data_IF_495121248237
#
_entry.id   IF_495121248237
#
_cell.length_a   1.000
_cell.length_b   1.000
_cell.length_c   1.000
_cell.angle_alpha   90.00
_cell.angle_beta   90.00
_cell.angle_gamma   90.00
#
_symmetry.space_group_name_H-M   'P 1'
#
loop_
_entity.id
_entity.type
_entity.pdbx_description
1 polymer ?
#
# COMPACT_ATOMS: atom_id res chain seq x y z
N UNK A 1 24.61 -0.55 -32.80
CA UNK A 1 22.97 0.33 -32.08
C UNK A 1 23.45 1.11 -31.43
N UNK A 2 24.26 1.23 -30.23
CA UNK A 2 24.68 2.29 -28.81
C UNK A 2 24.28 3.71 -29.66
N UNK A 3 25.44 3.78 -30.92
CA UNK A 3 26.04 4.93 -31.70
C UNK A 3 25.15 5.86 -32.59
N UNK A 4 24.23 5.05 -32.81
CA UNK A 4 22.73 5.54 -33.25
C UNK A 4 21.95 6.59 -32.76
N UNK A 5 21.79 5.59 -31.23
CA UNK A 5 20.98 6.54 -30.54
C UNK A 5 21.16 7.66 -30.21
N UNK A 6 23.03 7.79 -29.67
CA UNK A 6 23.36 9.11 -29.47
C UNK A 6 23.56 9.98 -30.79
N UNK A 7 23.54 9.63 -31.56
CA UNK A 7 23.43 10.53 -32.72
C UNK A 7 22.36 11.46 -32.78
N UNK A 8 21.07 10.68 -33.31
CA UNK A 8 19.39 10.72 -32.60
C UNK A 8 19.30 11.92 -31.66
N UNK A 9 19.71 11.90 -30.42
CA UNK A 9 19.49 12.62 -29.14
C UNK A 9 19.82 14.01 -29.84
N UNK A 10 21.60 13.96 -30.41
CA UNK A 10 22.31 15.31 -30.38
C UNK A 10 21.72 16.10 -32.02
N UNK A 11 20.63 15.28 -32.77
CA UNK A 11 20.29 16.03 -34.06
C UNK A 11 18.61 16.79 -33.64
N UNK A 12 18.43 15.85 -32.90
CA UNK A 12 16.42 16.22 -32.41
C UNK A 12 16.40 17.30 -31.35
N UNK A 13 17.34 16.97 -30.01
CA UNK A 13 17.17 17.66 -28.75
C UNK A 13 15.76 17.37 -27.68
N UNK A 14 15.22 16.39 -28.49
CA UNK A 14 14.63 15.13 -28.26
C UNK A 14 14.54 14.39 -27.59
N UNK A 15 14.63 14.40 -25.99
CA UNK A 15 14.73 13.71 -24.62
C UNK A 15 13.68 12.52 -24.98
N UNK A 16 14.41 11.17 -25.25
CA UNK A 16 13.82 9.63 -25.60
C UNK A 16 13.09 9.54 -24.28
N UNK A 17 11.98 10.08 -23.76
CA UNK A 17 11.48 9.63 -22.36
C UNK A 17 11.05 7.79 -22.37
N UNK A 18 11.49 7.02 -21.41
CA UNK A 18 11.20 5.48 -20.83
C UNK A 18 9.67 5.31 -20.93
N UNK A 19 8.58 5.10 -21.72
CA UNK A 19 7.58 4.64 -21.48
C UNK A 19 6.88 3.42 -20.71
N UNK A 20 6.35 4.01 -19.42
CA UNK A 20 6.03 2.83 -18.38
C UNK A 20 4.26 2.68 -18.53
N UNK A 21 4.01 1.25 -18.65
CA UNK A 21 2.37 1.74 -18.48
C UNK A 21 2.01 0.78 -17.41
N UNK A 22 1.37 1.42 -16.52
CA UNK A 22 0.98 1.08 -14.99
C UNK A 22 -0.69 0.37 -15.13
N UNK A 23 -0.91 -1.01 -14.64
CA UNK A 23 -2.28 -1.18 -14.70
C UNK A 23 -2.67 -2.39 -13.26
N UNK A 24 -3.42 -2.88 -13.18
CA UNK A 24 -3.94 -3.28 -11.42
C UNK A 24 -4.27 -2.31 -10.26
N UNK A 25 -4.59 -0.80 -10.58
CA UNK A 25 -5.01 -0.12 -10.06
C UNK A 25 -6.80 0.14 -10.44
N UNK A 26 -7.36 1.20 -9.35
CA UNK A 26 -8.34 1.82 -10.43
C UNK A 26 -7.93 2.78 -10.93
N UNK A 27 -7.00 3.41 -11.17
CA UNK A 27 -6.41 4.48 -11.77
C UNK A 27 -5.81 5.47 -10.68
N UNK A 28 -5.97 7.17 -11.21
CA UNK A 28 -5.20 8.46 -10.28
C UNK A 28 -6.10 9.48 -11.07
N UNK A 29 -6.71 10.17 -10.10
CA UNK A 29 -6.21 10.87 -9.15
C UNK A 29 -6.86 10.31 -7.88
N UNK A 30 -5.92 9.60 -6.78
CA UNK A 30 -6.24 8.38 -6.14
C UNK A 30 -7.51 9.11 -4.91
N UNK A 31 -8.03 8.29 -4.75
CA UNK A 31 -9.56 8.60 -3.96
C UNK A 31 -8.36 7.86 -2.58
N UNK A 32 -8.52 6.72 -2.75
CA UNK A 32 -8.59 5.72 -1.62
C UNK A 32 -7.94 4.39 -2.54
N UNK A 33 -6.92 3.76 -1.48
CA UNK A 33 -5.96 2.33 -2.09
C UNK A 33 -4.79 2.83 -1.84
N UNK A 34 -3.76 1.73 -1.63
CA UNK A 34 -2.31 1.92 -1.31
C UNK A 34 -1.98 1.72 -2.82
N UNK A 35 -2.47 0.81 -4.07
CA UNK A 35 -2.21 1.40 -5.07
C UNK A 35 -2.50 2.48 -6.18
N UNK A 36 -3.68 3.14 -5.68
CA UNK A 36 -3.52 4.31 -6.36
C UNK A 36 -2.88 5.17 -5.78
N UNK A 37 -2.32 5.58 -4.00
CA UNK A 37 -1.68 6.92 -3.44
C UNK A 37 -0.30 6.30 -3.91
N UNK A 38 0.20 5.14 -4.48
CA UNK A 38 1.66 4.50 -4.63
C UNK A 38 1.61 5.63 -6.41
N UNK A 39 0.79 5.03 -7.31
CA UNK A 39 0.67 5.56 -8.26
C UNK A 39 0.76 7.06 -8.55
N UNK A 40 0.15 7.37 -7.86
CA UNK A 40 -0.18 8.84 -7.83
C UNK A 40 0.88 9.79 -7.21
N UNK A 41 1.76 9.33 -5.93
CA UNK A 41 2.69 9.71 -5.79
C UNK A 41 4.01 9.81 -6.46
N UNK A 42 4.50 8.30 -7.46
CA UNK A 42 4.84 8.06 -8.14
C UNK A 42 4.95 9.24 -9.41
N UNK A 43 3.63 9.44 -9.95
CA UNK A 43 3.23 10.55 -10.64
C UNK A 43 3.99 11.64 -10.59
N UNK A 44 3.34 11.99 -9.48
CA UNK A 44 3.76 13.26 -9.09
C UNK A 44 5.34 13.73 -8.85
N UNK A 45 6.04 12.86 -8.28
CA UNK A 45 7.41 13.07 -8.05
C UNK A 45 8.88 13.13 -9.74
N UNK A 46 7.61 12.27 -9.96
CA UNK A 46 8.69 12.28 -11.77
C UNK A 46 8.12 12.96 -13.04
N UNK A 47 6.89 13.94 -13.17
CA UNK A 47 6.20 14.48 -13.08
C UNK A 47 7.07 15.71 -14.10
N UNK A 48 7.61 16.59 -13.46
CA UNK A 48 9.04 17.68 -13.74
C UNK A 48 10.23 17.28 -14.10
N UNK A 49 10.94 15.48 -13.87
CA UNK A 49 11.69 15.34 -14.75
C UNK A 49 11.93 15.10 -15.97
N UNK A 50 10.75 15.03 -16.74
CA UNK A 50 10.47 14.15 -17.95
C UNK A 50 11.31 13.02 -18.83
N UNK A 51 11.84 12.33 -17.73
CA UNK A 51 12.54 11.06 -18.17
C UNK A 51 11.62 10.23 -17.99
N UNK A 52 10.45 9.97 -17.69
CA UNK A 52 9.57 8.81 -17.38
C UNK A 52 8.07 9.63 -18.42
N UNK A 53 7.05 8.68 -19.08
CA UNK A 53 6.25 9.02 -19.64
C UNK A 53 5.28 7.55 -19.20
N UNK A 54 4.18 8.39 -17.96
CA UNK A 54 3.18 7.38 -17.78
C UNK A 54 2.14 7.19 -18.61
N UNK A 55 1.58 5.97 -17.91
CA UNK A 55 0.30 5.38 -18.94
C UNK A 55 -0.20 4.78 -17.61
N UNK A 56 -1.39 5.49 -17.41
CA UNK A 56 -2.13 4.66 -16.41
C UNK A 56 -3.56 4.14 -16.45
N UNK A 57 -4.00 2.76 -16.85
CA UNK A 57 -5.17 2.68 -16.48
C UNK A 57 -6.09 3.12 -15.71
N UNK A 58 -7.25 3.58 -15.68
CA UNK A 58 -8.39 4.04 -14.62
C UNK A 58 -9.28 3.71 -15.11
N UNK A 59 -10.28 2.97 -13.92
CA UNK A 59 -11.87 2.34 -14.08
C UNK A 59 -12.32 3.28 -13.78
N UNK A 60 -12.93 2.96 -14.83
CA UNK A 60 -14.52 3.97 -15.26
C UNK A 60 -15.37 3.83 -15.90
N UNK A 61 -16.83 4.67 -15.51
CA UNK A 61 -17.83 4.24 -15.84
C UNK A 61 -17.78 5.07 -17.88
N UNK A 62 -16.91 5.93 -17.80
CA UNK A 62 -16.86 6.45 -18.96
C UNK A 62 -15.94 6.02 -19.84
N UNK A 63 -15.43 6.50 -20.77
CA UNK A 63 -14.43 6.14 -21.64
C UNK A 63 -13.42 7.58 -22.32
N UNK A 64 -12.57 7.21 -22.90
CA UNK A 64 -11.44 8.39 -23.44
C UNK A 64 -10.64 8.50 -22.36
N UNK A 65 -9.40 9.63 -22.45
CA UNK A 65 -8.53 9.83 -21.97
C UNK A 65 -7.90 11.12 -21.10
N UNK A 66 -7.40 11.64 -20.35
CA UNK A 66 -7.19 12.75 -19.72
C UNK A 66 -5.69 12.56 -19.07
N UNK A 67 -5.00 13.89 -18.45
CA UNK A 67 -3.96 13.92 -18.20
C UNK A 67 -3.88 14.21 -16.90
N UNK A 68 -2.99 13.48 -15.98
CA UNK A 68 -3.09 14.19 -14.84
C UNK A 68 -1.09 13.46 -14.00
N UNK A 69 -0.45 15.03 -13.86
CA UNK A 69 0.56 14.58 -13.56
C UNK A 69 1.82 14.14 -14.39
N UNK A 70 1.44 14.85 -15.53
CA UNK A 70 2.22 14.29 -16.63
C UNK A 70 1.87 13.36 -17.21
N UNK A 71 1.16 11.93 -16.55
CA UNK A 71 1.14 11.03 -17.19
C UNK A 71 -0.03 10.85 -18.01
N UNK A 72 -0.54 9.98 -19.08
CA UNK A 72 -1.61 9.81 -19.98
C UNK A 72 -2.69 8.67 -19.37
N UNK A 73 -4.19 9.51 -18.68
CA UNK A 73 -4.75 8.20 -17.96
C UNK A 73 -5.70 7.86 -18.81
N UNK A 74 -6.07 6.15 -19.13
CA UNK A 74 -7.11 6.36 -20.25
C UNK A 74 -7.52 5.08 -19.21
N UNK A 75 -9.15 5.67 -19.66
CA UNK A 75 -10.69 5.05 -19.08
C UNK A 75 -10.93 4.20 -19.32
N UNK A 76 -10.98 3.00 -18.46
CA UNK A 76 -11.47 1.70 -19.18
C UNK A 76 -12.98 1.26 -18.42
N UNK A 77 -13.45 0.44 -19.40
CA UNK A 77 -15.55 0.46 -18.83
C UNK A 77 -15.15 -1.17 -17.89
N UNK A 78 -15.90 -0.84 -16.94
CA UNK A 78 -15.40 -2.29 -16.87
C UNK A 78 -17.18 -2.75 -16.33
N UNK A 79 -17.90 -4.16 -16.32
CA UNK A 79 -19.40 -4.33 -16.30
C UNK A 79 -19.42 -4.86 -14.85
N UNK A 80 -20.41 -5.19 -14.70
CA UNK A 80 -20.65 -5.67 -13.01
C UNK A 80 -20.44 -6.93 -13.00
N UNK A 81 -19.49 -7.83 -13.13
CA UNK A 81 -19.17 -9.04 -13.29
C UNK A 81 -18.78 -9.76 -11.85
N UNK A 82 -19.16 -8.86 -10.95
CA UNK A 82 -18.66 -9.86 -9.26
C UNK A 82 -17.30 -9.89 -9.59
N UNK A 83 -16.25 -10.70 -8.74
CA UNK A 83 -14.83 -10.90 -8.75
C UNK A 83 -14.47 -10.53 -10.14
N UNK A 84 -14.70 -11.33 -10.98
CA UNK A 84 -14.60 -11.67 -12.41
C UNK A 84 -13.93 -10.03 -13.17
N UNK A 85 -14.37 -8.80 -12.46
CA UNK A 85 -13.96 -7.57 -13.30
C UNK A 85 -12.76 -7.17 -13.22
N UNK A 86 -12.00 -7.72 -11.55
CA UNK A 86 -10.24 -6.98 -11.59
C UNK A 86 -9.63 -8.01 -12.79
N UNK A 87 -9.89 -9.26 -13.19
CA UNK A 87 -9.69 -9.74 -14.32
C UNK A 87 -9.47 -8.98 -15.60
N UNK A 88 -11.00 -8.82 -15.45
CA UNK A 88 -11.09 -8.17 -16.90
C UNK A 88 -10.81 -7.32 -17.37
N UNK A 89 -10.73 -5.95 -16.15
CA UNK A 89 -10.09 -4.97 -16.51
C UNK A 89 -9.14 -4.87 -16.34
N UNK A 90 -7.92 -5.45 -15.89
CA UNK A 90 -6.48 -6.02 -16.31
C UNK A 90 -6.05 -6.38 -17.36
N UNK A 91 -7.23 -7.36 -18.34
CA UNK A 91 -6.89 -7.91 -19.70
C UNK A 91 -7.36 -6.45 -20.56
N UNK A 92 -8.52 -6.26 -20.89
CA UNK A 92 -8.57 -5.05 -21.38
C UNK A 92 -7.43 -3.73 -21.03
N UNK A 93 -7.26 -3.60 -20.29
CA UNK A 93 -6.14 -2.59 -19.79
C UNK A 93 -4.84 -3.29 -20.80
N UNK A 94 -4.68 -3.90 -20.88
CA UNK A 94 -3.22 -4.66 -21.59
C UNK A 94 -3.60 -4.68 -23.06
N UNK A 95 -4.49 -5.21 -23.54
CA UNK A 95 -4.81 -5.16 -25.22
C UNK A 95 -5.19 -3.61 -25.34
N UNK A 96 -5.29 -2.66 -24.84
CA UNK A 96 -5.12 -1.26 -24.76
C UNK A 96 -3.68 -0.77 -24.90
N UNK A 97 -3.28 -1.54 -23.57
CA UNK A 97 -1.65 -0.84 -24.00
C UNK A 97 -0.60 -1.27 -25.26
N UNK A 98 -1.24 -2.69 -25.29
CA UNK A 98 -0.37 -3.24 -26.74
C UNK A 98 -0.89 -2.65 -28.27
N UNK A 99 -2.23 -1.96 -28.06
CA UNK A 99 -2.85 -1.07 -29.32
C UNK A 99 -1.42 0.26 -29.49
N UNK A 100 -2.22 0.68 -28.25
CA UNK A 100 -1.29 2.23 -28.12
C UNK A 100 0.05 2.24 -28.64
N UNK A 101 1.15 0.89 -27.94
CA UNK A 101 2.01 1.07 -28.30
C UNK A 101 2.22 0.35 -30.06
N UNK A 102 1.49 -0.32 -30.44
CA UNK A 102 1.86 -0.51 -32.09
C UNK A 102 1.03 0.78 -32.76
N UNK A 103 0.55 1.57 -32.41
CA UNK A 103 -0.46 2.77 -33.40
C UNK A 103 1.04 3.57 -32.97
N UNK A 104 1.64 4.00 -32.31
CA UNK A 104 2.76 5.07 -31.94
C UNK A 104 4.16 4.40 -31.77
N UNK A 105 4.06 3.40 -32.45
CA UNK A 105 5.60 2.54 -32.78
C UNK A 105 6.11 2.58 -31.28
N UNK A 106 5.86 2.86 -30.19
CA UNK A 106 7.37 2.98 -28.87
C UNK A 106 7.67 1.45 -29.26
N UNK A 107 9.26 1.69 -28.84
CA UNK A 107 10.45 0.81 -28.24
C UNK A 107 10.47 0.77 -27.11
N UNK A 108 10.77 -0.43 -26.77
CA UNK A 108 11.24 -0.98 -25.19
C UNK A 108 10.37 -0.43 -24.09
N UNK A 109 8.57 -0.59 -24.22
CA UNK A 109 7.98 -0.07 -23.29
C UNK A 109 8.35 -1.21 -22.12
N UNK A 110 7.96 -1.02 -20.80
CA UNK A 110 7.62 -1.45 -19.61
C UNK A 110 6.33 -1.64 -19.33
N UNK A 111 5.85 -2.38 -19.01
CA UNK A 111 4.49 -2.98 -18.75
C UNK A 111 4.69 -3.25 -17.02
N UNK A 112 4.13 -2.18 -16.08
CA UNK A 112 3.72 -2.36 -14.71
C UNK A 112 2.54 -2.80 -14.13
N UNK A 113 2.32 -4.20 -14.02
CA UNK A 113 1.49 -4.93 -13.69
C UNK A 113 1.15 -5.27 -11.90
N UNK A 114 0.30 -4.28 -11.25
CA UNK A 114 -0.46 -4.37 -9.90
C UNK A 114 -0.58 -5.27 -9.42
N UNK A 115 -0.51 -6.39 -8.57
CA UNK A 115 -0.88 -8.02 -8.39
C UNK A 115 -0.73 -8.92 -9.56
N UNK A 116 -1.37 -10.58 -8.78
CA UNK A 116 -1.20 -11.37 -9.88
C UNK A 116 -2.30 -12.23 -10.36
N UNK A 117 -3.41 -11.52 -11.23
CA UNK A 117 -4.54 -11.53 -11.39
C UNK A 117 -4.82 -12.15 -12.42
N UNK A 118 -3.94 -11.69 -13.57
CA UNK A 118 -4.08 -12.65 -15.20
C UNK A 118 -2.90 -13.87 -15.64
N UNK A 119 -2.85 -14.30 -14.80
CA UNK A 119 -2.09 -15.74 -14.74
C UNK A 119 -1.98 -16.43 -15.90
N UNK A 120 -3.57 -16.83 -16.40
CA UNK A 120 -4.22 -17.21 -17.31
C UNK A 120 -3.41 -16.82 -18.90
N UNK A 121 -3.39 -15.70 -19.21
CA UNK A 121 -2.88 -14.67 -19.82
C UNK A 121 -1.75 -14.06 -20.15
N UNK A 122 -0.54 -14.13 -18.69
CA UNK A 122 0.62 -13.70 -18.73
C UNK A 122 1.51 -13.94 -19.68
N UNK A 123 1.51 -15.55 -20.49
CA UNK A 123 2.51 -15.63 -21.55
C UNK A 123 2.00 -14.98 -22.88
N UNK A 124 0.68 -14.76 -22.65
CA UNK A 124 0.10 -14.23 -24.32
C UNK A 124 0.85 -12.56 -24.31
N UNK A 125 0.61 -12.04 -22.90
CA UNK A 125 0.90 -10.90 -23.36
C UNK A 125 2.71 -10.42 -23.39
N UNK A 126 3.33 -11.28 -22.27
CA UNK A 126 4.63 -10.88 -22.34
C UNK A 126 5.30 -11.29 -23.91
N UNK A 127 4.76 -12.35 -24.52
CA UNK A 127 5.69 -12.50 -26.23
C UNK A 127 4.95 -11.74 -26.48
N UNK A 128 3.72 -11.06 -26.51
CA UNK A 128 3.39 -9.30 -27.48
C UNK A 128 4.03 -8.45 -26.75
N UNK A 129 4.50 -8.36 -26.03
CA UNK A 129 5.12 -6.98 -25.27
C UNK A 129 6.69 -7.25 -25.76
N UNK A 130 7.16 -8.23 -25.89
CA UNK A 130 8.44 -8.58 -26.39
C UNK A 130 8.97 -8.44 -27.65
N UNK A 131 7.93 -8.67 -28.37
CA UNK A 131 7.97 -8.21 -29.57
C UNK A 131 8.35 -6.61 -29.86
N UNK A 132 8.21 -5.83 -28.91
CA UNK A 132 8.23 -4.47 -29.31
C UNK A 132 9.89 -3.88 -28.31
N UNK A 133 10.29 -5.06 -27.86
CA UNK A 133 11.36 -4.85 -26.79
C UNK A 133 11.12 -4.36 -25.77
N UNK A 134 10.15 -4.35 -25.33
CA UNK A 134 9.45 -4.29 -24.03
C UNK A 134 9.75 -5.28 -22.72
N UNK A 135 9.28 -5.39 -21.44
CA UNK A 135 9.42 -5.70 -20.24
C UNK A 135 8.22 -6.07 -19.52
N UNK A 136 8.39 -6.96 -18.87
CA UNK A 136 6.95 -6.86 -18.05
C UNK A 136 7.04 -7.00 -16.76
N UNK A 137 7.35 -5.94 -15.52
CA UNK A 137 7.20 -6.33 -14.14
C UNK A 137 6.03 -6.20 -14.21
N UNK A 138 6.35 -7.17 -12.67
CA UNK A 138 4.58 -7.44 -11.61
C UNK A 138 5.12 -7.21 -10.50
N UNK A 139 4.33 -6.29 -9.50
CA UNK A 139 4.49 -6.02 -8.14
C UNK A 139 3.34 -7.59 -7.47
N UNK A 140 4.17 -8.41 -7.06
CA UNK A 140 3.14 -9.74 -6.71
C UNK A 140 2.36 -9.42 -5.49
N UNK A 141 2.14 -8.67 -4.59
CA UNK A 141 1.37 -8.01 -3.74
C UNK A 141 1.39 -8.96 -2.39
N UNK A 142 1.85 -9.92 -2.60
CA UNK A 142 1.77 -10.88 -1.48
C UNK A 142 0.76 -11.91 -0.92
N UNK A 143 0.60 -13.41 -1.14
CA UNK A 143 -0.44 -13.89 -0.36
C UNK A 143 -1.77 -13.57 -0.45
N UNK A 144 -2.31 -13.19 -1.63
CA UNK A 144 -4.05 -13.17 -1.77
C UNK A 144 -4.77 -13.87 -1.79
N UNK A 145 -4.12 -15.30 -2.02
CA UNK A 145 -4.81 -16.18 -1.75
C UNK A 145 -4.77 -16.94 -0.72
N UNK A 146 -4.31 -15.92 0.74
CA UNK A 146 -4.86 -16.44 2.04
C UNK A 146 -5.42 -15.75 2.74
N UNK A 147 -6.49 -14.47 1.89
CA UNK A 147 -6.93 -13.17 2.47
C UNK A 147 -8.36 -14.31 3.12
N UNK A 148 -8.93 -13.81 3.79
CA UNK A 148 -10.48 -14.32 4.20
C UNK A 148 -11.62 -14.40 3.78
N UNK A 149 -11.63 -13.06 2.74
CA UNK A 149 -12.34 -12.95 1.74
C UNK A 149 -12.82 -13.64 1.18
N UNK A 150 -12.06 -14.33 0.51
CA UNK A 150 -12.02 -15.47 -0.75
C UNK A 150 -12.33 -16.74 -0.48
N UNK A 151 -13.55 -17.16 -1.38
CA UNK A 151 -13.55 -18.84 -0.89
C UNK A 151 -12.71 -19.65 -1.44
N UNK A 152 -12.95 -21.17 -0.89
CA UNK A 152 -11.55 -22.17 -1.38
C UNK A 152 -11.39 -21.67 -3.36
N UNK A 153 -12.49 -22.28 -3.90
CA UNK A 153 -12.00 -22.22 -5.51
C UNK A 153 -11.19 -20.25 -5.73
N UNK A 154 -11.64 -19.56 -5.11
CA UNK A 154 -11.10 -18.35 -5.74
C UNK A 154 -9.57 -18.23 -5.29
N UNK A 155 -9.28 -18.76 -4.32
CA UNK A 155 -7.70 -19.04 -3.61
C UNK A 155 -6.95 -19.95 -4.50
N UNK A 156 -7.32 -20.69 -4.83
CA UNK A 156 -6.92 -21.92 -5.99
C UNK A 156 -6.60 -20.77 -7.16
N UNK A 157 -7.43 -20.03 -7.69
CA UNK A 157 -7.33 -19.41 -8.72
C UNK A 157 -6.33 -18.39 -8.49
N UNK A 158 -6.33 -17.59 -7.43
CA UNK A 158 -5.19 -16.87 -6.92
C UNK A 158 -3.91 -17.43 -7.48
N UNK A 159 -3.65 -18.28 -6.30
CA UNK A 159 -2.51 -19.44 -6.05
C UNK A 159 -1.69 -19.55 -7.54
N UNK A 160 -2.53 -20.47 -8.39
CA UNK A 160 -2.11 -20.71 -10.02
C UNK A 160 -1.78 -19.97 -10.68
N UNK A 161 -2.59 -18.41 -10.31
CA UNK A 161 -2.15 -17.38 -11.04
C UNK A 161 -1.08 -16.59 -10.64
N UNK A 162 -0.66 -16.44 -9.72
CA UNK A 162 0.50 -16.14 -8.81
C UNK A 162 1.75 -16.81 -9.71
N UNK A 163 1.66 -18.35 -9.31
CA UNK A 163 2.43 -19.13 -10.24
C UNK A 163 2.73 -19.00 -11.70
N UNK A 164 2.05 -18.75 -12.30
CA UNK A 164 1.33 -18.50 -14.21
C UNK A 164 1.92 -16.93 -14.16
N UNK A 165 1.94 -15.90 -13.81
CA UNK A 165 2.81 -14.58 -13.57
C UNK A 165 4.11 -14.43 -13.06
N UNK A 166 4.44 -14.74 -11.79
CA UNK A 166 5.96 -15.42 -11.30
C UNK A 166 6.87 -15.94 -12.57
N UNK A 167 6.11 -16.92 -13.47
CA UNK A 167 7.12 -17.93 -14.68
C UNK A 167 7.17 -16.71 -15.58
N UNK A 168 6.18 -15.56 -15.76
CA UNK A 168 6.17 -15.36 -16.89
C UNK A 168 6.55 -13.46 -16.80
N UNK A 169 7.05 -13.11 -15.28
CA UNK A 169 7.66 -11.69 -15.28
C UNK A 169 9.17 -11.76 -15.54
N UNK A 170 9.43 -10.67 -16.58
CA UNK A 170 11.06 -10.05 -16.45
C UNK A 170 11.53 -9.86 -15.15
N UNK A 171 10.64 -8.87 -13.85
CA UNK A 171 11.00 -8.93 -13.42
C UNK A 171 9.94 -8.59 -12.03
N UNK A 172 10.40 -9.03 -11.08
CA UNK A 172 8.92 -8.95 -9.87
C UNK A 172 9.80 -8.00 -8.61
N UNK A 173 8.77 -7.07 -9.14
CA UNK A 173 9.26 -5.92 -7.75
C UNK A 173 8.28 -5.91 -6.49
N UNK A 174 8.80 -6.95 -5.33
CA UNK A 174 8.69 -6.88 -4.10
C UNK A 174 8.49 -5.67 -2.95
N UNK A 175 7.33 -5.16 -2.61
CA UNK A 175 7.11 -4.11 -1.54
C UNK A 175 7.68 -4.75 -0.43
N UNK A 176 8.29 -5.59 -0.18
CA UNK A 176 8.88 -6.06 1.19
C UNK A 176 9.57 -7.13 0.79
N UNK A 177 10.90 -7.14 1.62
CA UNK A 177 11.55 -8.50 1.77
C UNK A 177 11.51 -9.99 2.25
N UNK A 178 10.08 -9.76 2.88
CA UNK A 178 9.68 -10.91 3.11
C UNK A 178 8.51 -11.92 1.98
N UNK A 179 8.49 -10.79 1.51
CA UNK A 179 7.80 -10.78 -0.08
C UNK A 179 8.66 -11.40 -1.47
N UNK A 180 9.84 -10.85 -1.18
CA UNK A 180 10.60 -11.37 -2.45
C UNK A 180 11.39 -12.63 -1.71
N UNK A 181 11.44 -12.92 -0.22
CA UNK A 181 12.15 -14.36 0.36
C UNK A 181 11.10 -15.31 -0.17
N UNK A 182 9.50 -15.26 0.00
CA UNK A 182 8.76 -15.93 -0.17
C UNK A 182 8.55 -16.37 -1.58
N UNK A 183 8.76 -15.91 -2.72
CA UNK A 183 9.01 -15.59 -4.22
C UNK A 183 10.00 -16.49 -4.28
N UNK A 184 11.16 -16.27 -3.87
CA UNK A 184 12.07 -17.05 -4.05
C UNK A 184 12.38 -18.51 -3.45
N UNK A 185 11.70 -18.62 -2.07
CA UNK A 185 11.38 -20.17 -1.68
C UNK A 185 10.57 -20.49 -2.61
N UNK A 186 9.41 -20.02 -2.70
CA UNK A 186 8.08 -20.78 -3.05
C UNK A 186 7.87 -21.12 -4.82
N UNK A 187 8.94 -20.45 -5.14
CA UNK A 187 8.93 -20.66 -7.17
C UNK A 187 10.27 -20.48 -7.63
N UNK A 188 11.03 -21.15 -6.56
CA UNK A 188 13.09 -21.55 -6.96
C UNK A 188 13.01 -22.27 -8.16
N UNK A 189 11.66 -22.98 -8.84
CA UNK A 189 12.29 -23.56 -9.95
C UNK A 189 12.09 -22.76 -11.43
N UNK A 190 11.41 -21.39 -11.01
CA UNK A 190 11.45 -20.57 -12.33
C UNK A 190 12.32 -19.71 -12.38
N UNK A 191 13.58 -19.63 -11.03
CA UNK A 191 14.77 -18.76 -11.00
C UNK A 191 14.29 -17.34 -11.18
N UNK A 192 13.14 -17.03 -10.43
CA UNK A 192 12.70 -15.60 -10.83
C UNK A 192 13.62 -14.29 -10.45
N UNK A 193 13.34 -13.55 -11.45
CA UNK A 193 14.14 -11.86 -11.25
C UNK A 193 13.40 -11.01 -10.45
N UNK A 194 14.24 -10.69 -8.88
CA UNK A 194 13.16 -10.02 -7.79
C UNK A 194 14.29 -8.66 -7.50
N UNK A 195 13.51 -7.45 -7.46
CA UNK A 195 13.80 -6.26 -6.19
C UNK A 195 12.92 -5.81 -5.80
N UNK A 196 13.79 -5.53 -4.49
CA UNK A 196 12.87 -5.31 -3.37
C UNK A 196 12.77 -3.36 -3.76
N UNK A 197 11.40 -2.91 -3.32
CA UNK A 197 11.39 -1.84 -3.28
C UNK A 197 9.78 -1.57 -2.46
N UNK A 198 9.66 -0.22 -1.50
CA UNK A 198 8.75 -0.29 -0.63
C UNK A 198 7.62 0.47 -1.39
N UNK A 199 6.44 0.44 -0.39
CA UNK A 199 5.81 1.94 -0.26
C UNK A 199 6.49 2.64 0.37
N UNK A 200 6.00 4.09 -0.10
CA UNK A 200 6.24 5.27 0.74
C UNK A 200 5.13 5.89 1.63
N UNK A 201 5.81 6.80 2.55
CA UNK A 201 5.20 7.43 3.56
C UNK A 201 5.66 9.29 3.66
N UNK A 202 5.04 9.61 4.23
CA UNK A 202 5.66 11.42 4.61
C UNK A 202 5.90 11.39 6.03
N UNK A 203 7.12 12.03 6.07
CA UNK A 203 7.19 11.92 7.38
C UNK A 203 7.26 13.81 7.34
N UNK A 204 6.27 14.43 8.07
CA UNK A 204 5.93 15.62 8.21
C UNK A 204 4.59 16.10 9.49
N UNK A 205 4.94 17.34 9.78
CA UNK A 205 3.50 17.30 10.57
C UNK A 205 2.53 17.67 9.89
N UNK A 206 0.87 17.19 10.27
CA UNK A 206 -0.39 17.88 9.83
C UNK A 206 0.17 19.41 9.34
N UNK A 207 -0.75 20.17 8.41
CA UNK A 207 -0.62 21.41 8.19
C UNK A 207 -1.50 22.18 8.83
N UNK A 208 -2.81 21.58 9.15
CA UNK A 208 -3.86 22.33 10.31
C UNK A 208 -3.48 21.89 11.42
N UNK A 209 -3.86 23.16 12.09
CA UNK A 209 -3.40 23.98 13.47
C UNK A 209 -4.33 22.60 14.85
N UNK A 210 -4.08 22.47 15.48
CA UNK A 210 -4.94 21.99 16.81
C UNK A 210 -6.22 23.19 17.21
N UNK A 211 -6.25 24.22 16.86
CA UNK A 211 -7.14 24.91 17.32
C UNK A 211 -7.97 25.24 15.88
N UNK A 212 -8.08 24.49 15.01
CA UNK A 212 -9.15 24.50 13.92
C UNK A 212 -10.41 23.89 13.84
N UNK A 213 -10.93 24.49 13.23
CA UNK A 213 -12.65 24.09 13.78
C UNK A 213 -13.00 22.82 13.62
N UNK A 214 -12.32 22.14 12.63
CA UNK A 214 -12.85 20.72 11.99
C UNK A 214 -12.01 19.73 13.02
N UNK A 215 -10.58 20.22 13.94
CA UNK A 215 -10.41 19.34 14.91
C UNK A 215 -10.90 19.73 15.72
N UNK A 216 -11.11 20.51 16.34
CA UNK A 216 -11.97 21.17 17.77
C UNK A 216 -13.21 19.59 18.04
N UNK A 217 -13.85 20.22 16.82
CA UNK A 217 -15.29 19.57 16.51
C UNK A 217 -14.91 18.44 16.54
N UNK A 218 -13.84 18.05 16.21
CA UNK A 218 -13.65 15.94 15.87
C UNK A 218 -13.17 15.21 17.50
N UNK A 219 -12.59 16.68 18.22
CA UNK A 219 -12.47 15.99 19.66
C UNK A 219 -13.69 16.08 20.73
N UNK A 220 -14.43 17.14 20.01
CA UNK A 220 -15.18 17.45 21.42
C UNK A 220 -16.64 16.49 20.98
N UNK A 221 -16.92 16.35 19.67
CA UNK A 221 -18.34 15.54 19.48
C UNK A 221 -18.05 13.77 19.79
N UNK A 222 -16.52 13.39 20.06
CA UNK A 222 -16.03 11.70 20.44
C UNK A 222 -15.56 12.27 22.46
N UNK A 223 -15.78 13.43 22.88
CA UNK A 223 -15.31 13.36 24.52
C UNK A 223 -13.60 13.38 24.45
N UNK A 224 -13.06 13.55 23.68
CA UNK A 224 -11.57 13.17 23.60
C UNK A 224 -10.31 14.48 23.59
N UNK A 225 -9.34 13.81 23.63
CA UNK A 225 -8.15 15.07 23.98
C UNK A 225 -7.40 15.10 23.43
N UNK A 226 -5.75 15.22 22.97
CA UNK A 226 -5.02 14.89 22.41
C UNK A 226 -3.70 14.13 23.65
N UNK A 227 -3.40 12.80 23.27
CA UNK A 227 -2.70 12.28 23.97
C UNK A 227 -3.43 11.22 25.02
N UNK A 228 -4.99 11.37 24.79
CA UNK A 228 -6.35 10.58 25.36
C UNK A 228 -6.60 8.88 25.31
N UNK A 229 -6.11 8.68 24.18
CA UNK A 229 -5.67 7.74 23.55
C UNK A 229 -5.18 6.50 22.48
N UNK A 230 -5.01 5.63 22.71
CA UNK A 230 -4.32 4.82 21.97
C UNK A 230 -5.43 4.88 20.29
N UNK A 231 -5.06 4.53 19.18
CA UNK A 231 -5.46 4.48 17.71
C UNK A 231 -5.10 3.10 17.22
N UNK A 232 -6.33 2.67 16.23
CA UNK A 232 -6.16 2.03 15.37
C UNK A 232 -7.36 2.94 14.08
N UNK A 233 -5.81 2.47 12.56
CA UNK A 233 -6.63 2.77 11.72
C UNK A 233 -6.19 2.05 10.77
N UNK A 234 -7.25 1.13 9.89
CA UNK A 234 -7.20 0.12 8.75
C UNK A 234 -8.56 -0.23 8.39
N UNK A 235 -8.34 -1.32 7.81
CA UNK A 235 -9.69 -1.95 6.95
C UNK A 235 -10.84 -2.86 8.06
N UNK A 236 -11.56 -2.90 8.17
CA UNK A 236 -11.98 -3.59 9.27
C UNK A 236 -12.45 -4.93 8.71
N UNK A 237 -11.41 -5.76 8.51
CA UNK A 237 -11.51 -7.54 8.32
C UNK A 237 -10.72 -8.15 9.36
N UNK A 238 -11.00 -9.46 9.81
CA UNK A 238 -10.13 -10.58 10.45
C UNK A 238 -8.20 -10.77 10.60
N UNK A 239 -8.01 -10.18 9.26
CA UNK A 239 -6.70 -10.49 8.86
C UNK A 239 -5.99 -9.42 9.38
N UNK A 240 -6.65 -8.41 10.10
CA UNK A 240 -6.18 -6.94 10.83
C UNK A 240 -6.63 -7.31 12.28
N UNK A 241 -6.73 -8.09 12.60
CA UNK A 241 -6.53 -8.85 14.18
C UNK A 241 -7.62 -7.92 15.75
N UNK A 242 -8.69 -7.39 14.88
CA UNK A 242 -9.30 -5.97 16.02
C UNK A 242 -9.74 -7.22 17.33
N UNK A 243 -9.78 -8.43 16.63
CA UNK A 243 -10.88 -9.08 18.02
C UNK A 243 -9.69 -9.34 19.32
N UNK A 244 -8.57 -9.25 18.47
CA UNK A 244 -7.31 -9.59 19.55
C UNK A 244 -6.78 -8.00 20.23
N UNK A 245 -7.08 -7.44 19.41
CA UNK A 245 -6.66 -5.54 19.71
C UNK A 245 -7.40 -5.03 20.75
N UNK A 246 -9.46 -5.32 20.66
CA UNK A 246 -9.95 -5.12 21.45
C UNK A 246 -9.95 -6.12 22.60
N UNK A 247 -10.17 -7.03 22.67
CA UNK A 247 -10.04 -8.08 23.52
C UNK A 247 -8.80 -7.70 25.13
N UNK A 248 -8.02 -7.40 24.28
CA UNK A 248 -6.81 -6.98 25.52
C UNK A 248 -6.65 -5.78 25.67
N UNK A 249 -7.11 -4.57 24.97
CA UNK A 249 -7.38 -3.23 25.27
C UNK A 249 -8.66 -3.34 26.86
N UNK A 250 -9.33 -4.36 26.77
CA UNK A 250 -10.75 -4.51 27.15
C UNK A 250 -10.33 -4.98 28.74
N UNK A 251 -9.05 -5.98 28.74
CA UNK A 251 -8.07 -6.42 30.10
C UNK A 251 -6.85 -5.53 30.60
N UNK A 252 -6.91 -4.73 30.10
CA UNK A 252 -5.82 -3.61 30.44
C UNK A 252 -6.77 -2.74 31.67
N UNK A 253 -5.38 -2.06 32.15
CA UNK A 253 -5.90 -1.30 33.00
C UNK A 253 -6.18 0.19 32.65
N UNK A 254 -5.31 0.33 31.71
CA UNK A 254 -5.43 1.80 30.70
C UNK A 254 -6.57 2.46 30.93
N UNK A 255 -6.38 3.71 31.19
CA UNK A 255 -8.09 4.73 31.31
C UNK A 255 -7.48 5.45 29.91
N UNK A 256 -7.31 5.41 29.06
CA UNK A 256 -7.36 5.76 28.12
C UNK A 256 -8.00 5.18 27.17
N UNK A 257 -8.53 5.91 26.25
CA UNK A 257 -9.84 5.97 24.72
C UNK A 257 -8.88 4.64 24.14
N UNK A 258 -9.57 3.69 23.17
CA UNK A 258 -9.35 2.84 22.01
C UNK A 258 -10.47 3.51 21.22
N UNK A 259 -9.52 4.46 20.17
CA UNK A 259 -9.92 4.91 18.99
C UNK A 259 -9.78 4.38 17.66
N UNK A 260 -11.08 4.00 17.05
CA UNK A 260 -10.97 2.94 15.86
C UNK A 260 -11.28 3.51 14.82
N UNK A 261 -10.78 3.43 13.67
CA UNK A 261 -11.20 4.68 12.69
C UNK A 261 -10.90 3.84 12.01
N UNK A 262 -11.90 3.08 10.94
CA UNK A 262 -12.33 1.93 9.80
C UNK A 262 -13.37 2.02 9.04
N UNK A 263 -13.63 0.98 8.07
CA UNK A 263 -14.62 1.21 7.33
C UNK A 263 -16.02 0.13 8.06
N UNK A 264 -17.36 0.56 7.80
CA UNK A 264 -18.23 -0.16 8.76
C UNK A 264 -18.48 -1.51 7.92
N UNK A 265 -18.58 -2.45 8.57
CA UNK A 265 -18.45 -3.94 8.07
C UNK A 265 -19.60 -4.87 9.61
N UNK A 266 -21.04 -4.10 9.03
CA UNK A 266 -21.69 -4.57 9.97
C UNK A 266 -22.19 -6.06 10.80
N UNK A 267 -21.55 -6.82 10.00
CA UNK A 267 -21.39 -8.32 9.90
C UNK A 267 -20.61 -9.16 10.67
N UNK A 268 -19.40 -8.28 10.71
CA UNK A 268 -18.13 -8.39 11.11
C UNK A 268 -18.29 -7.78 12.77
N UNK A 269 -18.73 -6.30 12.48
CA UNK A 269 -19.02 -5.56 14.32
C UNK A 269 -20.06 -6.33 15.14
N UNK A 270 -20.75 -6.98 14.44
CA UNK A 270 -22.19 -7.68 15.40
C UNK A 270 -21.26 -9.09 15.66
N UNK A 271 -20.55 -10.02 14.94
CA UNK A 271 -19.79 -11.03 15.10
C UNK A 271 -19.15 -10.71 16.69
N UNK A 272 -18.01 -9.56 16.26
CA UNK A 272 -17.22 -9.30 17.58
C UNK A 272 -17.97 -9.07 18.88
N UNK A 273 -19.10 -8.09 18.72
CA UNK A 273 -19.68 -7.95 19.70
C UNK A 273 -20.29 -9.10 20.40
N UNK A 274 -20.77 -10.08 19.66
CA UNK A 274 -20.79 -11.40 20.22
C UNK A 274 -20.27 -12.14 20.74
N UNK A 275 -18.87 -11.73 20.65
CA UNK A 275 -17.38 -12.48 21.10
C UNK A 275 -17.29 -11.84 22.49
N UNK A 276 -17.40 -10.56 22.50
CA UNK A 276 -16.01 -9.74 23.30
C UNK A 276 -17.53 -8.78 24.43
N UNK A 277 -18.44 -8.50 23.59
CA UNK A 277 -19.26 -7.98 24.54
C UNK A 277 -18.48 -6.62 24.68
N UNK A 278 -17.83 -5.60 23.54
CA UNK A 278 -17.17 -4.43 23.91
C UNK A 278 -17.76 -3.31 23.85
N UNK A 279 -18.73 -2.97 23.74
CA UNK A 279 -19.99 -2.12 23.70
C UNK A 279 -20.11 -2.08 25.32
N UNK A 280 -19.79 -2.93 25.99
CA UNK A 280 -19.91 -2.25 27.48
C UNK A 280 -18.76 -1.44 28.32
N UNK A 281 -17.60 -1.56 27.53
CA UNK A 281 -16.06 -0.69 27.87
C UNK A 281 -16.34 0.60 26.97
N UNK A 282 -16.71 1.78 27.65
CA UNK A 282 -16.76 3.01 27.55
C UNK A 282 -15.79 3.69 26.74
N UNK A 283 -14.72 3.28 26.96
CA UNK A 283 -12.89 3.40 26.65
C UNK A 283 -12.66 3.02 24.81
N UNK A 284 -13.95 1.93 24.54
CA UNK A 284 -14.00 1.76 23.04
C UNK A 284 -14.81 2.65 22.25
N UNK A 285 -14.13 3.27 21.19
CA UNK A 285 -15.12 4.05 20.52
C UNK A 285 -14.34 3.80 18.84
N UNK A 286 -16.00 3.13 18.19
CA UNK A 286 -15.53 3.55 16.55
C UNK A 286 -15.83 4.73 15.74
N UNK A 287 -15.19 5.32 14.91
CA UNK A 287 -15.89 6.54 14.84
C UNK A 287 -15.87 6.90 13.67
N UNK A 288 -15.77 5.57 12.89
CA UNK A 288 -16.03 5.60 11.44
C UNK A 288 -14.92 5.91 10.39
N UNK A 289 -15.00 6.23 9.37
CA UNK A 289 -13.72 6.56 8.42
C UNK A 289 -13.84 8.09 8.39
N UNK A 290 -11.94 8.37 8.67
CA UNK A 290 -11.63 10.00 8.83
C UNK A 290 -10.70 10.01 6.68
N UNK A 291 -11.89 10.72 5.71
CA UNK A 291 -11.15 10.56 4.61
C UNK A 291 -10.31 11.99 3.93
N UNK A 292 -10.43 12.86 4.90
CA UNK A 292 -9.89 14.41 5.33
C UNK A 292 -8.25 13.70 5.37
N UNK A 293 -7.20 13.72 4.66
CA UNK A 293 -6.12 13.30 5.12
C UNK A 293 -5.13 14.09 6.12
N UNK A 294 -5.31 15.34 5.98
CA UNK A 294 -4.50 16.34 7.22
C UNK A 294 -5.06 16.25 8.50
N UNK A 295 -6.20 15.97 8.54
CA UNK A 295 -7.15 15.99 9.98
C UNK A 295 -7.18 13.85 10.76
N UNK A 296 -6.82 12.70 9.54
CA UNK A 296 -6.18 12.16 10.09
C UNK A 296 -4.47 11.82 10.46
N UNK A 297 -3.75 12.81 9.51
CA UNK A 297 -2.63 13.31 10.25
C UNK A 297 -2.34 13.34 11.51
N UNK A 298 -3.45 15.02 11.82
CA UNK A 298 -3.61 15.47 12.87
C UNK A 298 -3.93 14.39 14.17
N UNK A 299 -4.65 13.41 14.04
CA UNK A 299 -5.68 12.49 14.84
C UNK A 299 -4.30 11.46 15.26
N UNK A 300 -3.50 10.95 13.99
CA UNK A 300 -2.07 10.26 14.17
C UNK A 300 -1.27 10.78 15.02
N UNK A 301 -1.06 12.10 15.26
CA UNK A 301 0.05 13.13 15.33
C UNK A 301 -0.52 12.80 17.19
N UNK A 302 -1.71 13.49 17.55
CA UNK A 302 -2.02 13.40 18.73
C UNK A 302 -3.06 12.57 19.78
N UNK A 303 -2.29 10.97 18.97
CA UNK A 303 -2.55 9.88 19.43
C UNK A 303 -1.43 9.70 20.63
N UNK A 304 -1.75 8.91 21.93
CA UNK A 304 -1.19 8.32 23.00
C UNK A 304 -0.08 7.64 22.18
N UNK A 305 -0.85 6.43 21.82
CA UNK A 305 -0.15 5.29 21.39
C UNK A 305 -0.85 4.62 19.74
N UNK A 306 -0.65 3.90 18.81
CA UNK A 306 -1.02 3.51 17.61
C UNK A 306 -0.89 1.58 18.06
N UNK A 307 -1.97 1.07 17.80
CA UNK A 307 -1.87 -0.37 17.18
C UNK A 307 -2.39 -0.87 15.63
N UNK A 308 -0.99 -1.66 15.36
CA UNK A 308 -1.18 -2.36 14.18
C UNK A 308 -1.02 -3.32 14.32
N UNK A 309 -2.50 -4.44 13.53
CA UNK A 309 -2.64 -6.16 13.66
C UNK A 309 -2.63 -6.53 12.38
N UNK A 310 -2.16 -5.96 11.69
CA UNK A 310 -1.88 -6.31 10.37
C UNK A 310 -1.15 -7.33 9.69
N UNK A 311 -1.51 -8.93 9.15
CA UNK A 311 -1.02 -9.97 9.51
C UNK A 311 -0.38 -10.69 8.26
N UNK A 312 -1.00 -10.06 7.01
CA UNK A 312 -1.32 -10.45 6.13
C UNK A 312 -0.86 -9.44 4.70
N UNK A 313 0.30 -10.08 4.11
CA UNK A 313 0.63 -8.90 2.85
C UNK A 313 2.59 -8.40 3.06
N UNK A 314 2.37 -7.34 2.22
CA UNK A 314 4.16 -6.94 2.29
C UNK A 314 4.10 -5.56 3.09
N UNK A 315 4.64 -4.55 2.61
CA UNK A 315 4.51 -3.50 3.40
C UNK A 315 3.48 -2.36 3.49
N UNK A 316 3.00 -2.47 5.21
CA UNK A 316 1.41 -1.59 4.85
C UNK A 316 1.33 -0.06 4.98
N UNK A 317 0.83 0.45 3.83
CA UNK A 317 1.07 2.31 3.53
C UNK A 317 0.65 2.81 5.50
N UNK A 318 -0.62 2.36 6.22
CA UNK A 318 -0.91 2.71 7.13
C UNK A 318 0.35 2.72 8.58
N UNK A 319 0.95 1.10 8.39
CA UNK A 319 1.79 1.27 9.24
C UNK A 319 3.12 2.40 9.17
N UNK A 320 3.26 2.61 7.68
CA UNK A 320 4.68 3.43 7.24
C UNK A 320 4.18 5.11 8.27
N UNK A 321 2.82 5.63 7.63
CA UNK A 321 1.96 6.36 7.79
C UNK A 321 2.04 6.61 9.87
N UNK A 322 1.93 5.72 10.22
CA UNK A 322 1.71 5.72 11.55
C UNK A 322 2.97 5.68 12.31
N UNK A 323 3.73 4.99 11.89
CA UNK A 323 5.67 5.65 12.44
C UNK A 323 5.95 6.40 11.99
N UNK A 324 5.82 7.48 11.24
CA UNK A 324 5.85 8.63 10.60
C UNK A 324 5.22 9.90 10.77
N UNK A 325 4.01 9.71 11.83
CA UNK A 325 3.23 10.57 12.62
C UNK A 325 3.58 10.53 14.27
N UNK A 326 2.84 9.21 14.17
CA UNK A 326 2.21 8.50 16.19
C UNK A 326 4.08 8.18 16.75
N UNK A 327 4.21 8.65 17.91
CA UNK A 327 5.44 8.56 18.43
C UNK A 327 5.51 7.05 19.39
N UNK A 328 4.82 6.36 19.63
CA UNK A 328 4.57 5.21 20.47
C UNK A 328 3.91 4.24 19.56
N UNK A 329 4.16 3.14 18.80
CA UNK A 329 3.88 2.24 18.23
C UNK A 329 3.71 0.85 18.93
N UNK A 330 2.67 0.31 18.93
CA UNK A 330 2.79 -1.08 19.38
C UNK A 330 2.29 -2.46 18.07
N UNK A 331 3.41 -2.62 17.72
CA UNK A 331 2.88 -3.81 16.56
C UNK A 331 3.27 -5.39 16.76
N UNK A 332 2.17 -5.90 15.84
CA UNK A 332 1.60 -7.88 15.81
C UNK A 332 3.50 -7.96 15.42
N UNK A 333 3.81 -8.34 16.39
CA UNK A 333 5.15 -9.19 15.78
C UNK A 333 4.40 -10.41 14.72
N UNK A 334 5.21 -9.84 13.52
CA UNK A 334 4.74 -10.31 12.34
C UNK A 334 6.32 -9.96 11.42
N UNK A 335 6.73 -10.84 10.65
CA UNK A 335 7.88 -10.60 9.49
C UNK A 335 8.38 -9.55 8.99
N UNK A 336 6.87 -8.85 8.41
CA UNK A 336 7.24 -7.71 7.75
C UNK A 336 7.28 -6.56 8.59
N UNK A 337 6.11 -6.59 9.49
CA UNK A 337 5.92 -5.36 10.70
C UNK A 337 7.31 -5.16 11.26
N UNK A 338 8.06 -5.82 11.54
CA UNK A 338 9.16 -5.84 12.00
C UNK A 338 11.02 -5.28 11.11
N UNK A 339 9.89 -5.93 9.41
CA UNK A 339 11.26 -5.80 8.50
C UNK A 339 10.93 -3.79 8.66
N UNK A 340 10.14 -2.93 8.66
CA UNK A 340 9.42 -1.83 8.78
C UNK A 340 9.99 -0.94 10.32
N UNK A 341 9.45 -1.31 10.91
CA UNK A 341 9.65 -0.58 12.16
C UNK A 341 11.46 -0.93 12.88
N UNK A 342 11.78 -2.32 12.87
CA UNK A 342 12.54 -2.94 14.07
C UNK A 342 12.78 -2.40 15.37
N UNK A 343 13.61 -1.97 15.79
CA UNK A 343 13.20 -1.39 17.53
C UNK A 343 12.99 -0.21 17.36
N UNK A 344 12.34 0.28 16.34
CA UNK A 344 11.50 1.94 16.70
C UNK A 344 9.85 1.46 17.06
N UNK A 345 9.54 0.11 17.66
CA UNK A 345 8.08 -0.20 17.55
C UNK A 345 8.17 -1.02 19.48
N UNK A 346 7.11 -1.46 19.87
CA UNK A 346 6.50 -2.32 20.87
C UNK A 346 6.08 -3.50 19.93
N UNK A 347 6.34 -4.62 20.23
CA UNK A 347 5.73 -5.75 19.40
C UNK A 347 4.92 -7.18 20.34
N UNK A 348 3.72 -7.05 20.31
CA UNK A 348 2.88 -7.86 20.95
C UNK A 348 2.76 -9.20 19.86
N UNK A 349 2.41 -9.81 20.22
CA UNK A 349 1.79 -11.53 20.22
C UNK A 349 0.87 -11.84 20.53
N UNK A 350 -0.38 -12.71 19.29
CA UNK A 350 -1.84 -13.07 19.82
C UNK A 350 -2.11 -13.60 21.54
N UNK A 351 -1.06 -14.20 22.11
CA UNK A 351 -1.01 -14.66 23.34
C UNK A 351 -1.34 -14.42 24.54
N UNK A 352 -2.58 -14.50 25.18
CA UNK A 352 -3.79 -14.42 26.09
C UNK A 352 -2.77 -13.19 27.14
N UNK A 353 -3.94 -12.11 27.07
CA UNK A 353 -2.64 -11.03 28.01
C UNK A 353 -1.75 -10.37 27.90
N UNK A 354 -1.05 -10.67 26.29
CA UNK A 354 0.14 -10.24 26.30
C UNK A 354 0.29 -8.89 25.81
N UNK A 355 -0.78 -8.48 24.79
CA UNK A 355 -0.77 -6.42 24.35
C UNK A 355 -1.60 -5.66 25.51
N UNK A 356 -2.46 -6.89 26.66
CA UNK A 356 -3.07 -5.89 27.74
C UNK A 356 -1.74 -5.60 28.47
N UNK A 357 -0.57 -6.21 28.87
CA UNK A 357 0.36 -6.23 29.93
C UNK A 357 1.50 -5.32 29.14
N UNK A 358 1.22 -5.26 27.45
CA UNK A 358 2.23 -4.24 27.07
C UNK A 358 1.88 -2.62 27.44
N UNK A 359 0.48 -2.66 26.94
CA UNK A 359 -0.41 -1.84 27.05
C UNK A 359 0.04 -0.57 28.66
N UNK A 360 -0.12 -1.59 30.17
CA UNK A 360 0.20 -1.13 30.75
C UNK A 360 1.04 -0.80 31.29
N UNK A 361 2.12 -1.63 30.64
CA UNK A 361 3.52 -0.70 30.76
C UNK A 361 3.66 0.18 29.72
N UNK A 362 3.35 0.66 28.73
CA UNK A 362 2.91 1.88 28.22
C UNK A 362 3.10 2.99 28.37
N UNK A 363 1.61 2.68 29.72
CA UNK A 363 0.61 3.95 29.96
C UNK A 363 1.92 4.13 31.25
N UNK A 364 2.83 3.37 31.47
CA UNK A 364 4.00 3.79 32.78
C UNK A 364 4.91 5.10 32.37
N UNK A 365 5.21 5.14 30.44
CA UNK A 365 6.52 5.64 30.62
C UNK A 365 6.54 6.93 30.05
N UNK A 366 7.74 7.63 30.16
CA UNK A 366 7.45 9.05 30.24
C UNK A 366 7.65 9.58 28.92
N UNK A 367 7.29 10.91 28.90
CA UNK A 367 7.17 11.47 28.05
C UNK A 367 8.66 11.39 26.93
N UNK A 368 9.64 11.11 27.33
CA UNK A 368 10.98 11.22 27.06
C UNK A 368 11.07 9.91 26.35
N UNK A 369 10.80 9.14 26.98
CA UNK A 369 10.75 7.67 26.13
C UNK A 369 10.63 7.57 25.10
N UNK A 370 8.83 7.89 25.20
CA UNK A 370 8.06 7.97 24.18
C UNK A 370 8.14 9.13 22.61
N UNK A 371 8.92 9.89 23.13
CA UNK A 371 9.64 10.60 22.20
C UNK A 371 10.97 10.58 21.82
N UNK A 372 11.52 9.58 22.52
CA UNK A 372 12.36 9.40 21.96
C UNK A 372 12.16 8.17 21.07
N UNK A 373 11.39 7.43 21.30
CA UNK A 373 11.27 6.40 20.50
C UNK A 373 10.21 6.73 19.10
N UNK A 374 9.60 7.73 19.04
CA UNK A 374 8.81 8.71 17.94
C UNK A 374 9.98 8.82 17.30
N UNK A 375 10.78 9.44 17.35
CA UNK A 375 12.38 10.24 17.04
C UNK A 375 12.81 9.26 16.05
N UNK A 376 13.06 8.19 16.40
CA UNK A 376 13.76 7.30 15.78
C UNK A 376 12.68 6.43 14.51
N UNK A 377 11.28 6.20 14.82
CA UNK A 377 10.48 5.68 14.20
C UNK A 377 10.53 6.79 12.88
N UNK A 378 10.41 8.02 12.92
CA UNK A 378 10.16 9.21 12.00
C UNK A 378 11.30 9.10 11.18
N UNK A 379 12.20 9.32 11.50
CA UNK A 379 13.84 9.06 10.96
C UNK A 379 14.24 7.52 10.32
N UNK A 380 13.79 6.35 10.92
CA UNK A 380 13.58 5.24 9.56
C UNK A 380 12.93 5.50 8.75
N UNK A 381 11.39 5.81 8.86
CA UNK A 381 10.71 6.33 7.66
C UNK A 381 11.05 7.12 6.92
N UNK A 382 11.71 8.18 7.14
CA UNK A 382 12.55 9.54 6.24
C UNK A 382 13.53 8.93 5.63
N UNK A 383 14.59 8.03 5.86
CA UNK A 383 15.50 7.69 5.33
C UNK A 383 15.66 6.80 4.68
N UNK A 384 14.29 5.68 4.59
CA UNK A 384 14.14 4.41 3.89
C UNK A 384 13.06 3.77 3.27
N UNK A 385 11.62 4.84 3.73
CA UNK A 385 10.44 4.72 2.93
C UNK A 385 10.09 6.10 2.97
N UNK A 386 10.80 7.39 2.55
CA UNK A 386 9.88 8.37 2.08
C UNK A 386 9.71 8.27 1.01
N UNK A 387 8.94 8.87 0.13
CA UNK A 387 8.40 9.18 -1.26
C UNK A 387 9.19 9.52 -1.96
N UNK A 388 9.91 10.39 -1.92
CA UNK A 388 11.03 10.94 -2.81
C UNK A 388 12.22 9.55 -3.09
N UNK A 389 12.64 9.09 -1.66
CA UNK A 389 13.44 8.39 -1.92
C UNK A 389 13.04 6.17 -2.38
N UNK A 390 11.75 6.38 -2.39
CA UNK A 390 10.65 5.33 -3.22
C UNK A 390 11.03 5.59 -4.68
N UNK A 391 10.33 6.81 -4.84
CA UNK A 391 10.20 7.61 -6.09
C UNK A 391 11.46 7.18 -7.27
N UNK A 392 12.85 7.68 -6.22
CA UNK A 392 13.92 7.21 -6.71
C UNK A 392 14.66 6.08 -7.49
N UNK A 393 14.45 5.08 -6.47
CA UNK A 393 14.43 3.86 -6.97
C UNK A 393 13.50 3.08 -7.88
N UNK A 394 12.32 3.57 -8.04
CA UNK A 394 11.59 2.81 -9.20
C UNK A 394 11.92 3.65 -10.32
N UNK A 395 12.63 5.37 -10.48
CA UNK A 395 13.28 5.78 -11.73
C UNK A 395 14.32 5.20 -12.29
N UNK A 396 15.22 4.70 -11.16
CA UNK A 396 16.51 4.15 -11.66
C UNK A 396 16.30 2.71 -12.22
N UNK A 397 15.20 1.65 -11.35
CA UNK A 397 14.92 0.76 -11.79
C UNK A 397 14.07 0.69 -13.46
N UNK A 398 13.41 1.29 -13.60
CA UNK A 398 12.61 1.69 -15.37
C UNK A 398 13.49 2.41 -16.21
N UNK A 399 14.53 3.21 -15.78
CA UNK A 399 15.80 3.48 -16.81
C UNK A 399 16.93 2.69 -17.00
N UNK A 400 17.26 1.64 -15.99
CA UNK A 400 18.61 0.45 -16.20
C UNK A 400 17.51 -0.88 -16.47
N UNK A 401 16.14 -0.69 -16.01
CA UNK A 401 15.18 -2.08 -16.57
C UNK A 401 15.35 -2.49 -18.35
N UNK A 402 15.57 -1.32 -19.05
CA UNK A 402 16.05 -1.69 -20.05
C UNK A 402 17.06 -2.25 -20.99
N UNK A 403 18.32 -1.64 -20.34
CA UNK A 403 19.62 -2.37 -20.26
C UNK A 403 19.64 -3.88 -20.17
#
# INVERSE_FOLDING_TARGET
MKVTLHFYIELTGEKVMQNIFIIGSKGIPANYGGYETFIDKLTEYHQEKQKIKYHVACKSNGSGEFAYHSARCFKIRVPNIGPAQAIYYDVVALKQCCKYINKNKIKNPIIYILACRIGPFAAYFQKKIHKYGGKVFVNPDGHEWLRAKWSTPVRKYWKVSEQMMVKQSDILVCDSKNIEKYIHESYKMYNPKTTYIAYGAEVRKSTIMDDEEMVVRWYKERDLSPKSYYLVVGRFVPENNFETMIGEFMKSKSKKNLIIITTSDDAFLEELEKKLNFKKDPRIKFVGTVYEQELLRKIRENAYGYFHGHEVGGTNPSLLEALGSTDLNLLLDVGFNWEVAQDTAIYWSKEDGNLARLIDQADEFTAEKIQAMGKKAKTRIKDEYSWEHIANEYEKLFLEGVK
#
